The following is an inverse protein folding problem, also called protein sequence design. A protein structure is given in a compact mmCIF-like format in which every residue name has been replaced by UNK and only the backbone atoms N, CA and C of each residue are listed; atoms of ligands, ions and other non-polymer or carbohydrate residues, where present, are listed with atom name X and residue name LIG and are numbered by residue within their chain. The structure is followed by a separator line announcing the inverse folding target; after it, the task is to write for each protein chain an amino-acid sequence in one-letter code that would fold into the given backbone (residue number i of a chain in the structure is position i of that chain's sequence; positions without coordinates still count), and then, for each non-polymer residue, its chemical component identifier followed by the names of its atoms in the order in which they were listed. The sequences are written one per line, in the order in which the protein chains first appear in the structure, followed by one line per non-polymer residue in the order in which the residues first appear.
data_IF_530199244343
#
_entry.id   IF_530199244343
#
_cell.length_a   1.000
_cell.length_b   1.000
_cell.length_c   1.000
_cell.angle_alpha   90.00
_cell.angle_beta   90.00
_cell.angle_gamma   90.00
#
_symmetry.space_group_name_H-M   'P 1'
#
loop_
_entity.id
_entity.type
_entity.pdbx_description
1 polymer ?
#
# COMPACT_ATOMS: atom_id res chain seq x y z
N UNK A 1 10.60 -0.53 32.01
CA UNK A 1 11.29 -0.09 30.12
C UNK A 1 9.95 -0.15 29.78
N UNK A 2 9.82 1.57 28.89
CA UNK A 2 8.49 0.64 28.13
C UNK A 2 8.58 0.02 27.22
N UNK A 3 7.19 -0.96 26.91
CA UNK A 3 6.90 -1.85 26.13
C UNK A 3 6.99 -0.75 24.60
N UNK A 4 8.00 -1.80 23.51
CA UNK A 4 8.38 -1.48 22.36
C UNK A 4 6.80 -1.17 21.30
N UNK A 5 6.15 -0.37 21.39
CA UNK A 5 5.27 -0.69 20.27
C UNK A 5 5.46 -1.58 19.19
N UNK A 6 4.80 -2.75 19.04
CA UNK A 6 5.32 -3.75 17.62
C UNK A 6 4.55 -3.09 16.45
N UNK A 7 5.86 -2.79 15.87
CA UNK A 7 5.63 -2.26 14.29
C UNK A 7 4.49 -3.76 13.04
N UNK A 8 3.94 -2.69 12.56
CA UNK A 8 3.59 -3.94 11.43
C UNK A 8 3.87 -4.39 10.76
N UNK A 9 3.87 -5.51 9.98
CA UNK A 9 4.65 -5.79 8.53
C UNK A 9 3.69 -5.64 7.75
N UNK A 10 4.85 -4.95 6.64
CA UNK A 10 4.70 -4.70 5.33
C UNK A 10 5.00 -5.83 4.54
N UNK A 11 4.11 -6.68 3.75
CA UNK A 11 4.08 -7.03 2.82
C UNK A 11 3.93 -6.47 1.66
N UNK A 12 4.46 -7.23 -0.21
CA UNK A 12 3.78 -6.96 -1.14
C UNK A 12 2.65 -7.71 -2.00
N UNK A 13 2.06 -7.90 -2.56
CA UNK A 13 1.77 -8.61 -3.86
C UNK A 13 2.58 -8.71 -4.55
N UNK A 14 2.39 -10.28 -5.08
CA UNK A 14 3.46 -10.38 -6.26
C UNK A 14 3.47 -9.67 -7.50
N UNK A 15 2.53 -8.84 -7.90
CA UNK A 15 2.30 -7.62 -8.67
C UNK A 15 3.32 -6.88 -8.51
N UNK A 16 2.96 -6.24 -6.98
CA UNK A 16 3.92 -5.17 -6.44
C UNK A 16 5.29 -5.61 -6.74
N UNK A 17 5.75 -6.74 -6.07
CA UNK A 17 6.92 -7.23 -6.17
C UNK A 17 7.63 -6.91 -7.15
N UNK A 18 7.01 -8.03 -8.16
CA UNK A 18 7.76 -7.82 -9.59
C UNK A 18 7.72 -6.01 -10.23
N UNK A 19 6.85 -5.06 -9.85
CA UNK A 19 6.97 -4.06 -10.23
C UNK A 19 8.24 -3.16 -9.42
N UNK A 20 8.13 -3.39 -8.38
CA UNK A 20 9.02 -2.64 -7.20
C UNK A 20 10.31 -2.88 -7.48
N UNK A 21 10.96 -4.90 -7.57
CA UNK A 21 12.11 -4.89 -8.24
C UNK A 21 12.49 -4.50 -9.71
N UNK A 22 11.97 -3.64 -10.22
CA UNK A 22 12.60 -3.33 -11.84
C UNK A 22 12.90 -1.99 -11.55
N UNK A 23 12.33 -1.35 -10.93
CA UNK A 23 12.75 0.50 -9.93
C UNK A 23 14.20 -0.19 -10.00
N UNK A 24 15.02 0.63 -10.35
CA UNK A 24 16.55 0.63 -10.40
C UNK A 24 16.60 1.21 -9.30
N UNK A 25 18.15 0.89 -8.04
CA UNK A 25 18.17 1.65 -6.94
C UNK A 25 18.38 2.64 -6.55
N UNK A 26 18.90 3.05 -7.66
CA UNK A 26 19.10 4.69 -7.91
C UNK A 26 18.33 5.53 -8.30
N UNK A 27 17.08 4.93 -8.01
CA UNK A 27 15.51 6.02 -8.92
C UNK A 27 14.84 6.55 -7.66
N UNK A 28 14.96 7.53 -7.64
CA UNK A 28 14.58 8.49 -6.26
C UNK A 28 13.31 8.21 -5.53
N UNK A 29 12.02 7.13 -6.74
CA UNK A 29 11.00 6.47 -6.63
C UNK A 29 11.40 5.14 -5.51
N UNK A 30 12.04 4.72 -5.76
CA UNK A 30 12.54 3.91 -4.65
C UNK A 30 12.67 4.06 -3.03
N UNK A 31 13.59 5.27 -3.24
CA UNK A 31 13.57 5.98 -1.75
C UNK A 31 12.53 6.59 -1.10
N UNK A 32 11.29 6.97 -2.10
CA UNK A 32 10.15 7.23 -0.97
C UNK A 32 8.94 6.06 -1.39
N UNK A 33 9.69 4.95 -2.08
CA UNK A 33 8.93 4.18 -1.31
C UNK A 33 9.34 3.40 -0.19
N UNK A 34 10.56 3.37 0.41
CA UNK A 34 11.13 3.26 1.35
C UNK A 34 10.44 3.72 2.43
N UNK A 35 10.13 5.15 2.27
CA UNK A 35 10.27 5.74 3.42
C UNK A 35 8.57 5.46 4.00
N UNK A 36 7.74 5.29 2.61
CA UNK A 36 6.22 5.00 3.06
C UNK A 36 6.18 3.47 3.88
N UNK A 37 6.73 2.42 3.06
CA UNK A 37 6.80 1.46 3.72
C UNK A 37 7.34 1.59 5.25
N UNK A 38 7.96 2.66 6.03
CA UNK A 38 8.56 3.16 7.16
C UNK A 38 7.40 3.24 8.05
N UNK A 39 6.66 4.23 7.39
CA UNK A 39 5.56 5.11 7.97
C UNK A 39 4.20 3.86 7.98
N UNK A 40 4.29 3.32 7.17
CA UNK A 40 3.02 1.99 7.41
C UNK A 40 3.50 1.07 8.24
N UNK A 41 4.42 0.96 8.23
CA UNK A 41 5.17 -0.19 9.77
C UNK A 41 4.93 0.41 10.99
N UNK A 42 4.53 1.41 10.75
CA UNK A 42 4.68 2.38 12.61
C UNK A 42 2.79 3.09 12.29
N UNK A 43 2.39 3.17 11.23
CA UNK A 43 0.92 3.45 11.60
C UNK A 43 0.34 2.44 10.07
N UNK A 44 -0.29 1.79 10.22
CA UNK A 44 -1.09 1.48 9.13
C UNK A 44 -2.41 2.25 8.57
N UNK A 45 -2.78 2.97 9.56
CA UNK A 45 -3.58 3.85 9.09
C UNK A 45 -3.40 5.40 8.44
N UNK A 46 -2.46 5.82 7.80
CA UNK A 46 -2.16 6.66 7.89
C UNK A 46 -2.29 7.27 6.33
N UNK A 47 -2.64 6.32 5.84
CA UNK A 47 -3.25 6.39 4.33
C UNK A 47 -4.77 6.95 4.64
N UNK A 48 -5.39 6.99 3.25
CA UNK A 48 -7.13 7.19 3.17
C UNK A 48 -7.75 6.08 2.90
N UNK A 49 -8.93 5.76 3.25
CA UNK A 49 -9.83 4.71 3.35
C UNK A 49 -10.53 4.94 1.96
N UNK A 50 -10.26 3.79 1.24
CA UNK A 50 -10.96 4.11 0.11
C UNK A 50 -12.21 3.36 -0.01
N UNK A 51 -13.82 3.99 0.05
CA UNK A 51 -15.05 3.60 0.66
C UNK A 51 -15.55 2.33 -0.60
N UNK A 52 -16.02 1.76 -0.13
CA UNK A 52 -16.16 0.04 -0.92
C UNK A 52 -16.73 0.40 -2.19
N UNK A 53 -17.39 1.53 -2.40
CA UNK A 53 -18.21 1.10 -3.71
C UNK A 53 -17.26 1.35 -4.77
N UNK A 54 -16.33 2.42 -4.31
CA UNK A 54 -15.18 2.81 -5.51
C UNK A 54 -13.93 1.67 -5.52
N UNK A 55 -13.91 0.27 -5.17
CA UNK A 55 -13.07 -0.40 -5.53
C UNK A 55 -13.25 -1.04 -6.71
N UNK A 56 -12.02 -1.62 -7.18
CA UNK A 56 -11.71 -1.74 -8.31
C UNK A 56 -12.36 -3.38 -8.34
N UNK A 57 -13.41 -4.11 -9.34
CA UNK A 57 -13.49 -5.55 -9.22
C UNK A 57 -12.47 -6.50 -9.22
N UNK A 58 -11.96 -5.62 -9.74
CA UNK A 58 -10.31 -7.31 -9.77
C UNK A 58 -9.73 -6.99 -8.24
N UNK A 59 -9.66 -6.03 -7.58
CA UNK A 59 -9.41 -6.15 -6.22
C UNK A 59 -10.18 -7.15 -5.34
N UNK A 60 -11.60 -7.31 -5.78
CA UNK A 60 -12.24 -8.01 -4.50
C UNK A 60 -12.32 -9.52 -4.99
N UNK A 61 -12.30 -9.76 -6.61
CA UNK A 61 -12.14 -11.43 -6.86
C UNK A 61 -10.86 -12.00 -6.46
N UNK A 62 -9.80 -10.73 -7.05
CA UNK A 62 -8.36 -11.21 -6.93
C UNK A 62 -8.06 -11.56 -5.29
N UNK A 63 -8.06 -10.02 -4.87
CA UNK A 63 -7.57 -10.30 -3.46
C UNK A 63 -8.47 -10.99 -2.54
N UNK A 64 -9.48 -10.47 -2.34
CA UNK A 64 -10.88 -10.68 -1.49
C UNK A 64 -10.40 -9.70 -0.51
N UNK A 65 -10.24 -8.37 -0.81
CA UNK A 65 -9.80 -7.08 0.27
C UNK A 65 -11.21 -7.01 1.13
N UNK A 66 -11.20 -7.09 2.34
CA UNK A 66 -11.89 -6.39 3.55
C UNK A 66 -12.06 -5.08 3.63
N UNK A 67 -10.85 -4.16 3.25
CA UNK A 67 -10.71 -3.10 3.06
C UNK A 67 -9.83 -2.54 2.23
N UNK A 68 -9.69 -0.98 1.75
CA UNK A 68 -8.71 -0.62 1.37
C UNK A 68 -8.46 0.82 1.15
N UNK A 69 -6.87 0.97 1.35
CA UNK A 69 -6.57 1.99 1.24
C UNK A 69 -5.00 3.07 0.39
N UNK A 70 -5.44 4.06 0.67
CA UNK A 70 -4.54 4.74 -0.74
C UNK A 70 -3.34 5.60 0.31
N UNK A 71 -2.10 5.71 -0.23
CA UNK A 71 -1.29 6.38 0.51
C UNK A 71 -0.65 7.36 -1.13
N UNK A 72 -0.25 8.76 -0.72
CA UNK A 72 -0.32 9.20 -1.72
C UNK A 72 0.63 9.97 -1.77
N UNK A 73 1.85 9.96 -2.59
CA UNK A 73 3.60 10.01 -2.06
C UNK A 73 3.54 11.47 -2.67
N UNK A 74 4.75 12.50 -2.25
CA UNK A 74 5.16 14.04 -2.84
C UNK A 74 5.05 13.82 -4.40
N UNK A 75 5.23 12.72 -4.72
CA UNK A 75 5.51 12.68 -6.16
C UNK A 75 4.31 12.56 -7.07
N UNK A 76 2.96 12.58 -6.54
CA UNK A 76 2.34 12.26 -7.06
C UNK A 76 1.52 10.78 -6.98
N UNK A 77 2.79 9.96 -6.87
CA UNK A 77 2.55 7.98 -7.44
C UNK A 77 1.36 7.70 -6.10
N UNK A 78 0.73 6.82 -5.99
CA UNK A 78 0.26 6.18 -4.90
C UNK A 78 -0.17 4.74 -4.86
N UNK A 79 -0.03 4.54 -3.05
CA UNK A 79 0.23 2.86 -3.07
C UNK A 79 -0.93 2.62 -2.22
N UNK A 80 -1.58 1.37 -2.72
CA UNK A 80 -2.40 1.15 -2.64
C UNK A 80 -2.31 -0.28 -1.87
N UNK A 81 -3.17 -0.03 -0.76
CA UNK A 81 -3.39 -1.08 0.41
C UNK A 81 -3.99 -1.86 0.76
N UNK A 82 -4.22 -2.84 1.28
CA UNK A 82 -5.36 -3.51 2.12
C UNK A 82 -4.54 -3.75 3.24
N UNK A 83 -5.15 -3.72 5.15
CA UNK A 83 -5.00 -4.04 5.89
C UNK A 83 -5.50 -5.28 6.71
N UNK A 84 -4.72 -6.23 6.96
CA UNK A 84 -5.41 -7.03 7.53
C UNK A 84 -4.71 -7.52 8.98
N UNK A 85 -6.22 -7.95 9.64
CA UNK A 85 -5.54 -8.26 11.33
C UNK A 85 -5.17 -9.52 11.82
N UNK A 86 -4.24 -9.34 12.89
CA UNK A 86 -3.52 -10.59 13.29
C UNK A 86 -4.11 -10.26 14.83
N UNK A 87 -3.54 -11.63 15.61
CA UNK A 87 -3.61 -11.51 17.13
C UNK A 87 -3.50 -10.28 17.86
N UNK A 88 -2.02 -9.80 17.43
CA UNK A 88 -1.65 -8.85 17.67
C UNK A 88 -1.38 -7.15 17.25
N UNK A 89 -1.58 -7.68 16.17
CA UNK A 89 -0.71 -6.50 15.58
C UNK A 89 -1.67 -6.58 14.12
N UNK A 90 -0.97 -5.66 13.08
CA UNK A 90 -1.67 -5.99 11.60
C UNK A 90 -0.19 -6.39 10.40
N UNK A 91 -1.01 -6.72 9.27
CA UNK A 91 -0.35 -6.67 8.21
C UNK A 91 -0.85 -6.21 7.21
N UNK A 92 0.21 -4.86 6.68
CA UNK A 92 -0.22 -4.26 5.41
C UNK A 92 0.67 -4.92 4.16
N UNK A 93 -0.78 -5.41 3.16
CA UNK A 93 -0.29 -5.60 1.65
C UNK A 93 -0.12 -4.77 1.22
N UNK A 94 0.52 -4.48 0.37
CA UNK A 94 1.02 -3.60 -0.79
C UNK A 94 0.25 -4.32 -2.17
N UNK A 95 -1.12 -3.54 -2.70
CA UNK A 95 -1.73 -4.76 -3.92
C UNK A 95 -0.63 -3.45 -5.09
N UNK A 96 -0.73 -2.57 -5.19
CA UNK A 96 -0.16 -2.20 -6.28
C UNK A 96 0.01 -0.67 -6.21
N UNK A 97 0.84 -0.21 -7.30
CA UNK A 97 1.41 1.48 -6.95
C UNK A 97 1.30 1.90 -8.42
N UNK A 98 0.79 3.15 -8.75
CA UNK A 98 0.40 3.62 -9.70
C UNK A 98 0.95 5.44 -9.92
N UNK A 99 1.18 5.77 -10.83
CA UNK A 99 1.30 6.73 -11.32
C UNK A 99 0.03 7.92 -10.68
N UNK A 100 0.07 8.73 -11.09
CA UNK A 100 -1.34 9.38 -11.00
C UNK A 100 -2.42 9.10 -11.98
N UNK A 101 -1.98 9.02 -13.36
CA UNK A 101 -2.79 8.57 -14.55
C UNK A 101 -3.22 7.32 -14.81
N UNK A 102 -2.44 6.11 -14.09
CA UNK A 102 -2.61 4.77 -13.86
C UNK A 102 -3.66 4.49 -12.91
N UNK A 103 -3.67 5.44 -12.18
CA UNK A 103 -4.62 5.48 -10.66
C UNK A 103 -5.73 5.98 -11.39
N UNK A 104 -6.00 6.55 -12.09
CA UNK A 104 -7.22 7.40 -12.50
C UNK A 104 -8.03 6.17 -13.58
N UNK A 105 -7.14 5.00 -14.11
CA UNK A 105 -7.66 4.18 -14.85
C UNK A 105 -8.10 3.11 -14.18
N UNK A 106 -7.38 2.67 -13.08
CA UNK A 106 -7.95 1.38 -12.28
C UNK A 106 -8.46 1.65 -11.48
N UNK A 107 -9.52 3.04 -11.17
CA UNK A 107 -10.01 3.56 -10.69
C UNK A 107 -11.52 3.74 -11.01
N UNK A 108 -10.92 3.87 -12.43
CA UNK A 108 -12.70 4.55 -13.24
C UNK A 108 -12.82 6.21 -12.97
N UNK A 109 -11.86 6.91 -12.83
CA UNK A 109 -12.21 8.27 -12.63
C UNK A 109 -12.12 8.97 -13.92
#
# INVERSE_FOLDING_TARGET
MPDKKKENDVIGSIEFKKFFDRIPQNDPRKKEFYEIFKILKEDCLQGDKIPHDRWPALYISKYRIKNLWRYTLRSGWRIIYTVLSQKDDFIVCILEAFSHKDYEKRFGY
#
